data_IF_063459667859
#
_entry.id   IF_063459667859
#
_cell.length_a   1.000
_cell.length_b   1.000
_cell.length_c   1.000
_cell.angle_alpha   90.00
_cell.angle_beta   90.00
_cell.angle_gamma   90.00
#
_symmetry.space_group_name_H-M   'P 1'
#
loop_
_entity.id
_entity.type
_entity.pdbx_description
1 polymer ?
#
# COMPACT_ATOMS: atom_id res chain seq x y z
N UNK A 1 4.85 33.45 1.63
CA UNK A 1 3.97 34.73 3.23
C UNK A 1 2.57 34.04 2.73
N UNK A 2 1.53 33.06 4.17
CA UNK A 2 0.58 33.15 4.08
C UNK A 2 -0.33 33.91 3.71
N UNK A 3 -1.34 33.61 3.16
CA UNK A 3 -2.81 34.32 2.64
C UNK A 3 -3.31 34.31 3.64
N UNK A 4 -4.17 35.50 4.66
CA UNK A 4 -4.71 35.66 5.81
C UNK A 4 -5.95 35.88 4.97
N UNK A 5 -7.06 34.80 5.30
CA UNK A 5 -8.55 35.18 5.15
C UNK A 5 -9.11 36.13 6.45
N UNK A 6 -9.99 37.15 6.43
CA UNK A 6 -10.27 37.86 7.49
C UNK A 6 -11.95 37.33 7.28
N UNK A 7 -12.42 36.18 8.31
CA UNK A 7 -13.71 35.60 8.66
C UNK A 7 -14.71 36.90 9.52
N UNK A 8 -15.43 36.48 8.85
CA UNK A 8 -17.19 37.44 9.23
C UNK A 8 -17.78 38.08 11.06
N UNK A 9 -16.81 37.57 11.40
CA UNK A 9 -16.58 37.93 13.16
C UNK A 9 -15.14 37.61 13.75
N UNK A 10 -13.90 37.73 12.93
CA UNK A 10 -12.94 37.08 13.78
C UNK A 10 -11.50 37.41 12.70
N UNK A 11 -10.56 37.51 13.48
CA UNK A 11 -9.07 38.11 13.32
C UNK A 11 -8.45 37.63 11.70
N UNK A 12 -7.61 37.92 11.19
CA UNK A 12 -7.58 37.04 10.22
C UNK A 12 -6.58 36.15 10.63
N UNK A 13 -6.82 35.47 9.78
CA UNK A 13 -6.72 33.42 9.82
C UNK A 13 -5.44 33.28 8.43
N UNK A 14 -4.30 32.12 8.71
CA UNK A 14 -3.87 31.46 7.86
C UNK A 14 -5.17 30.92 6.72
N UNK A 15 -5.03 31.21 5.48
CA UNK A 15 -6.27 30.81 4.65
C UNK A 15 -5.31 28.82 4.51
N UNK A 16 -6.09 27.71 5.18
CA UNK A 16 -5.42 26.71 5.18
C UNK A 16 -5.30 26.31 3.60
N UNK A 17 -4.24 25.67 3.26
CA UNK A 17 -4.08 24.70 1.96
C UNK A 17 -4.16 25.31 0.96
N UNK A 18 -4.39 26.89 1.39
CA UNK A 18 -4.33 27.64 0.01
C UNK A 18 -3.41 27.67 -1.40
N UNK A 19 -1.92 27.07 -0.65
CA UNK A 19 -1.04 26.45 -1.25
C UNK A 19 -1.17 25.61 -2.59
N UNK A 20 -2.21 24.92 -2.29
CA UNK A 20 -2.28 23.67 -3.37
C UNK A 20 -3.88 24.57 -4.28
N UNK A 21 -4.20 25.33 -4.15
CA UNK A 21 -5.08 26.27 -5.21
C UNK A 21 -4.53 26.55 -6.29
N UNK A 22 -3.30 26.79 -6.78
CA UNK A 22 -2.33 26.49 -8.00
C UNK A 22 -2.65 25.25 -8.64
N UNK A 23 -2.21 24.42 -8.22
CA UNK A 23 -2.69 22.95 -8.79
C UNK A 23 -3.91 23.04 -8.38
N UNK A 24 -4.89 22.96 -7.97
CA UNK A 24 -6.39 22.57 -8.20
C UNK A 24 -6.96 23.55 -9.77
N UNK A 25 -6.42 24.25 -9.88
CA UNK A 25 -6.71 24.75 -11.61
C UNK A 25 -5.75 24.35 -12.77
N UNK A 26 -4.44 23.49 -11.83
CA UNK A 26 -3.97 22.74 -13.62
C UNK A 26 -4.53 21.08 -13.31
N UNK A 27 -5.30 20.84 -12.35
CA UNK A 27 -5.95 19.40 -12.88
C UNK A 27 -7.13 19.49 -13.85
N UNK A 28 -6.63 18.60 -15.14
CA UNK A 28 -7.13 18.25 -15.71
C UNK A 28 -8.92 17.73 -15.76
N UNK A 29 -9.32 18.75 -16.62
CA UNK A 29 -11.36 18.70 -16.46
C UNK A 29 -11.61 16.84 -16.50
N UNK A 30 -10.92 15.94 -16.96
CA UNK A 30 -10.83 14.09 -16.69
C UNK A 30 -10.92 13.51 -15.36
N UNK A 31 -9.82 14.26 -15.01
CA UNK A 31 -9.53 14.10 -13.38
C UNK A 31 -10.68 14.64 -12.75
N UNK A 32 -10.72 15.90 -12.74
CA UNK A 32 -12.00 16.54 -11.92
C UNK A 32 -13.33 16.32 -11.88
N UNK A 33 -13.46 15.83 -13.36
CA UNK A 33 -15.05 15.12 -13.25
C UNK A 33 -15.43 13.66 -12.82
N UNK A 34 -13.96 12.64 -12.78
CA UNK A 34 -14.48 11.76 -12.19
C UNK A 34 -14.61 12.10 -10.80
N UNK A 35 -14.37 13.56 -9.62
CA UNK A 35 -14.99 13.52 -8.15
C UNK A 35 -16.08 14.05 -8.13
N UNK A 36 -16.04 13.93 -6.38
CA UNK A 36 -17.41 14.26 -6.04
C UNK A 36 -17.68 15.62 -6.42
N UNK A 37 -19.34 15.81 -6.66
CA UNK A 37 -19.85 17.41 -6.95
C UNK A 37 -19.76 18.08 -5.79
N UNK A 38 -19.44 17.89 -4.55
CA UNK A 38 -18.25 19.15 -4.07
C UNK A 38 -16.89 19.63 -4.58
N UNK A 39 -16.59 18.81 -4.93
CA UNK A 39 -15.02 18.58 -5.89
C UNK A 39 -14.86 19.55 -6.85
N UNK A 40 -15.91 19.49 -7.57
CA UNK A 40 -16.12 20.20 -8.52
C UNK A 40 -17.23 21.32 -8.41
N UNK A 41 -16.97 22.05 -7.03
CA UNK A 41 -18.00 22.84 -7.02
C UNK A 41 -17.31 24.43 -6.93
N UNK A 42 -16.24 23.88 -6.88
CA UNK A 42 -14.97 25.25 -6.13
C UNK A 42 -15.03 25.93 -7.66
N UNK A 43 -15.32 27.20 -7.75
CA UNK A 43 -15.58 28.37 -8.62
C UNK A 43 -13.84 28.16 -9.71
N UNK A 44 -13.91 28.66 -11.08
CA UNK A 44 -12.69 28.26 -11.84
C UNK A 44 -12.24 29.52 -12.13
N UNK A 45 -13.18 31.16 -11.16
CA UNK A 45 -12.77 32.45 -11.18
C UNK A 45 -11.59 32.79 -9.75
N UNK A 46 -10.67 32.81 -9.65
CA UNK A 46 -10.13 32.61 -8.22
C UNK A 46 -10.80 34.06 -7.12
N UNK A 47 -10.90 34.65 -7.77
CA UNK A 47 -11.91 35.97 -7.13
C UNK A 47 -13.35 35.30 -6.64
N UNK A 48 -13.80 34.91 -7.74
CA UNK A 48 -14.98 34.39 -7.06
C UNK A 48 -14.88 33.28 -5.32
N UNK A 49 -13.96 32.20 -5.73
CA UNK A 49 -13.56 31.07 -4.74
C UNK A 49 -13.14 32.41 -3.67
N UNK A 50 -12.02 33.13 -3.61
CA UNK A 50 -11.83 33.86 -2.70
C UNK A 50 -13.32 34.94 -1.60
N UNK A 51 -14.38 35.28 -2.15
CA UNK A 51 -14.99 35.57 -2.15
C UNK A 51 -16.52 35.12 -1.67
N UNK A 52 -16.11 33.65 -1.83
CA UNK A 52 -17.40 32.37 -1.37
C UNK A 52 -17.02 31.59 -0.14
N UNK A 53 -17.70 31.67 0.75
CA UNK A 53 -17.25 31.08 1.87
C UNK A 53 -17.47 29.74 2.09
N UNK A 54 -18.32 29.08 1.25
CA UNK A 54 -18.34 27.75 1.32
C UNK A 54 -17.53 27.09 0.02
N UNK A 55 -16.99 27.65 -0.57
CA UNK A 55 -15.54 27.37 -1.10
C UNK A 55 -14.68 27.47 -0.53
N UNK A 56 -13.98 28.39 0.00
CA UNK A 56 -13.15 28.72 1.44
C UNK A 56 -12.78 27.43 2.53
N UNK A 57 -14.39 27.31 2.74
CA UNK A 57 -14.52 26.50 4.30
C UNK A 57 -13.78 24.91 3.43
N UNK A 58 -14.24 24.57 2.23
CA UNK A 58 -14.41 23.78 1.54
C UNK A 58 -12.43 23.49 1.65
N UNK A 59 -11.95 24.39 0.82
CA UNK A 59 -10.42 24.27 0.51
C UNK A 59 -9.78 24.28 1.91
N UNK A 60 -10.20 24.75 3.03
CA UNK A 60 -9.66 24.39 4.40
C UNK A 60 -9.53 22.90 4.57
N UNK A 61 -10.61 22.28 4.05
CA UNK A 61 -10.99 20.73 4.76
C UNK A 61 -10.08 19.89 4.27
N UNK A 62 -10.32 18.40 4.91
CA UNK A 62 -9.11 17.71 4.74
C UNK A 62 -9.42 16.55 2.98
N UNK A 63 -10.96 16.83 3.16
CA UNK A 63 -11.15 16.72 1.65
C UNK A 63 -10.61 16.80 0.57
N UNK A 64 -10.62 18.34 0.96
CA UNK A 64 -10.14 18.68 -0.60
C UNK A 64 -8.09 18.38 -0.33
N UNK A 65 -7.83 18.68 0.82
CA UNK A 65 -6.25 18.00 0.95
C UNK A 65 -6.44 16.89 0.20
N UNK A 66 -6.88 15.84 0.59
CA UNK A 66 -6.98 14.23 -0.02
C UNK A 66 -7.30 14.75 -1.73
N UNK A 67 -7.60 15.14 -2.22
CA UNK A 67 -7.89 15.64 -3.53
C UNK A 67 -7.18 15.92 -3.92
N UNK A 68 -6.28 16.81 -3.29
CA UNK A 68 -5.07 17.66 -4.05
C UNK A 68 -3.70 16.09 -3.74
N UNK A 69 -3.68 15.30 -3.10
CA UNK A 69 -2.53 14.19 -2.92
C UNK A 69 -3.22 13.10 -4.09
N UNK A 70 -4.75 12.65 -4.08
CA UNK A 70 -4.97 11.01 -4.76
C UNK A 70 -4.79 12.35 -6.52
N UNK A 71 -4.61 13.16 -6.54
CA UNK A 71 -5.05 13.87 -7.90
C UNK A 71 -3.06 13.97 -8.67
N UNK A 72 -2.12 14.43 -7.39
CA UNK A 72 -0.66 14.78 -7.65
C UNK A 72 -0.37 13.38 -7.98
N UNK A 73 -0.66 11.96 -7.15
CA UNK A 73 -0.33 11.18 -7.44
C UNK A 73 -0.92 10.37 -8.69
N UNK A 74 -1.63 10.61 -9.13
CA UNK A 74 -2.52 9.93 -10.47
C UNK A 74 -2.20 10.66 -11.57
N UNK A 75 -0.96 12.00 -11.25
CA UNK A 75 -1.06 12.80 -12.36
C UNK A 75 0.57 12.02 -12.66
N UNK A 76 1.40 12.30 -11.53
CA UNK A 76 3.16 12.22 -11.58
C UNK A 76 3.57 10.63 -11.97
N UNK A 77 2.55 9.04 -11.39
CA UNK A 77 2.96 8.41 -11.51
C UNK A 77 3.46 7.51 -12.83
N UNK A 78 2.66 7.95 -14.13
CA UNK A 78 3.24 7.56 -15.35
C UNK A 78 4.61 7.87 -16.05
N UNK A 79 5.02 9.23 -15.28
CA UNK A 79 6.02 9.60 -15.26
C UNK A 79 7.20 9.54 -14.21
N UNK A 80 7.15 8.71 -13.64
CA UNK A 80 7.99 8.01 -12.18
C UNK A 80 9.01 6.69 -12.93
N UNK A 81 8.60 5.96 -13.93
CA UNK A 81 9.44 5.20 -14.76
C UNK A 81 8.88 3.79 -14.25
N UNK A 82 7.26 3.55 -13.68
CA UNK A 82 6.92 2.36 -13.59
C UNK A 82 5.88 1.78 -14.48
N UNK A 83 5.44 0.82 -15.12
CA UNK A 83 4.94 0.05 -15.62
C UNK A 83 3.52 -0.20 -15.42
N UNK A 84 3.49 -0.56 -14.14
CA UNK A 84 2.89 -0.74 -13.67
C UNK A 84 1.56 0.05 -12.42
N UNK A 85 0.51 -0.37 -12.25
CA UNK A 85 -0.73 0.68 -11.37
C UNK A 85 -0.04 0.77 -10.14
N UNK A 86 -0.12 1.77 -9.49
CA UNK A 86 0.47 1.85 -7.83
C UNK A 86 -0.06 1.55 -6.89
N UNK A 87 -1.44 1.10 -7.27
CA UNK A 87 -2.25 0.44 -6.28
C UNK A 87 -1.89 -1.11 -5.92
N UNK A 88 -0.68 -1.58 -6.26
CA UNK A 88 0.05 -3.15 -6.06
C UNK A 88 0.49 -2.44 -5.29
N UNK A 89 1.40 -1.36 -5.08
CA UNK A 89 2.60 -1.13 -3.95
C UNK A 89 1.42 -0.17 -2.66
N UNK A 90 2.49 -0.61 -1.27
CA UNK A 90 1.69 -1.04 -0.31
C UNK A 90 1.60 1.02 -0.01
N UNK A 91 1.33 1.51 0.97
CA UNK A 91 1.16 2.93 1.44
C UNK A 91 2.77 3.14 2.02
N UNK A 92 3.48 2.18 2.05
CA UNK A 92 4.69 2.32 3.28
C UNK A 92 6.31 2.29 2.00
N UNK A 93 6.18 1.82 0.68
CA UNK A 93 6.36 1.58 -0.44
C UNK A 93 7.30 3.55 -0.53
N UNK A 94 8.11 3.63 -0.82
CA UNK A 94 8.97 5.13 -1.25
C UNK A 94 7.68 5.01 -2.53
N UNK A 95 8.39 4.84 -3.57
CA UNK A 95 7.67 5.44 -4.93
C UNK A 95 5.93 5.57 -4.39
N UNK A 96 5.01 4.57 -3.66
CA UNK A 96 3.75 5.24 -3.50
C UNK A 96 3.99 6.32 -2.71
N UNK A 97 4.68 6.58 -1.75
CA UNK A 97 4.90 7.52 -0.71
C UNK A 97 5.25 9.16 -1.80
N UNK A 98 6.06 9.22 -2.59
CA UNK A 98 6.81 9.87 -3.87
C UNK A 98 5.35 11.10 -3.71
N UNK A 99 4.69 9.77 -4.96
CA UNK A 99 3.44 10.37 -5.54
C UNK A 99 2.36 10.90 -4.76
N UNK A 100 2.11 10.33 -3.67
CA UNK A 100 1.20 11.40 -2.25
C UNK A 100 1.83 12.48 -2.12
N UNK A 101 2.75 12.70 -2.22
CA UNK A 101 3.59 14.07 -1.38
C UNK A 101 3.52 15.09 -2.55
N UNK A 102 2.21 15.87 -2.75
CA UNK A 102 2.07 17.08 -3.80
C UNK A 102 3.25 18.03 -3.50
N UNK A 103 3.50 18.41 -2.45
CA UNK A 103 4.87 19.48 -2.46
C UNK A 103 6.17 19.78 -3.37
N UNK A 104 6.41 18.03 -3.72
CA UNK A 104 7.66 18.37 -4.64
C UNK A 104 7.35 18.79 -5.76
N UNK A 105 5.88 18.59 -5.80
CA UNK A 105 5.88 18.24 -7.47
C UNK A 105 5.36 19.73 -7.77
N UNK A 106 3.99 20.40 -6.96
CA UNK A 106 3.94 22.02 -6.95
C UNK A 106 4.83 22.97 -6.91
N UNK A 107 6.22 22.58 -6.10
CA UNK A 107 7.02 23.33 -5.74
C UNK A 107 7.75 23.75 -6.68
N UNK A 108 8.00 22.91 -8.06
CA UNK A 108 9.08 22.62 -8.92
C UNK A 108 8.13 23.45 -10.21
N UNK A 109 6.35 22.43 -9.85
CA UNK A 109 6.08 23.19 -11.09
C UNK A 109 5.79 24.83 -11.16
N UNK A 110 5.72 25.19 -9.48
CA UNK A 110 5.63 26.67 -9.13
C UNK A 110 7.16 27.80 -9.78
N UNK A 111 8.34 27.11 -9.53
CA UNK A 111 9.51 27.67 -9.88
C UNK A 111 9.86 27.42 -11.04
N UNK A 112 9.58 27.08 -11.80
CA UNK A 112 9.67 26.91 -13.08
C UNK A 112 8.49 27.32 -14.27
N UNK A 113 7.66 27.71 -12.96
CA UNK A 113 6.73 29.05 -13.44
C UNK A 113 5.47 28.50 -14.67
N UNK A 114 5.47 26.76 -14.37
CA UNK A 114 4.28 26.27 -14.78
C UNK A 114 2.63 26.58 -14.11
N UNK A 115 3.04 26.74 -13.04
CA UNK A 115 2.05 27.21 -11.60
C UNK A 115 2.14 28.89 -11.43
N UNK A 116 1.34 29.81 -11.73
CA UNK A 116 0.73 31.06 -10.98
C UNK A 116 1.09 31.07 -9.52
N UNK A 117 1.70 31.49 -9.12
CA UNK A 117 2.03 31.63 -7.15
C UNK A 117 0.44 31.91 -6.90
N UNK A 118 0.39 31.47 -5.60
CA UNK A 118 -1.35 31.48 -4.94
C UNK A 118 -1.74 33.36 -4.38
N UNK A 119 -0.15 34.27 -4.58
CA UNK A 119 -0.52 35.54 -4.31
C UNK A 119 -0.73 36.26 -5.78
N UNK A 120 -0.16 35.46 -6.63
CA UNK A 120 -0.56 35.84 -8.55
C UNK A 120 -2.03 35.97 -8.68
N UNK A 121 -2.43 34.73 -8.89
CA UNK A 121 -4.01 34.19 -8.29
C UNK A 121 -5.12 34.93 -7.68
N UNK A 122 -4.90 35.36 -6.18
CA UNK A 122 -5.43 36.33 -5.25
C UNK A 122 -5.40 37.97 -6.00
N UNK A 123 -4.68 38.36 -6.50
CA UNK A 123 -4.35 39.44 -7.24
C UNK A 123 -4.40 40.08 -8.28
N UNK A 124 -4.69 38.95 -9.16
CA UNK A 124 -4.19 39.26 -10.31
C UNK A 124 -4.50 38.35 -11.29
N UNK A 125 -5.92 37.86 -10.98
CA UNK A 125 -6.43 36.85 -11.70
C UNK A 125 -8.21 37.43 -11.64
N UNK A 126 -8.85 38.25 -12.43
CA UNK A 126 -10.42 38.40 -12.45
C UNK A 126 -11.52 37.54 -13.00
N UNK A 127 -10.56 36.90 -14.19
CA UNK A 127 -11.63 36.07 -15.21
C UNK A 127 -11.65 34.19 -15.04
N UNK A 128 -12.65 33.89 -15.30
CA UNK A 128 -12.56 32.25 -15.29
C UNK A 128 -12.02 31.76 -15.83
N UNK A 129 -10.75 30.71 -15.21
CA UNK A 129 -10.00 29.95 -15.89
C UNK A 129 -10.35 28.55 -16.59
N UNK A 130 -9.90 28.32 -17.80
CA UNK A 130 -9.82 27.38 -18.47
C UNK A 130 -9.55 26.16 -17.75
N UNK A 131 -9.62 25.11 -18.41
CA UNK A 131 -8.88 23.74 -18.08
C UNK A 131 -7.63 23.41 -19.04
N UNK A 132 -6.63 23.15 -18.33
CA UNK A 132 -5.65 22.94 -18.65
C UNK A 132 -5.36 21.99 -19.80
N UNK A 133 -5.04 21.78 -21.00
CA UNK A 133 -5.11 20.45 -22.11
C UNK A 133 -4.41 19.66 -21.53
N UNK A 134 -4.84 18.31 -21.75
CA UNK A 134 -4.31 16.86 -21.46
C UNK A 134 -2.36 16.59 -22.22
N UNK A 135 -2.75 17.03 -23.01
CA UNK A 135 -1.15 17.29 -23.85
C UNK A 135 -0.41 18.41 -23.71
N UNK A 136 -0.74 19.75 -22.77
CA UNK A 136 0.59 20.47 -22.62
C UNK A 136 0.20 19.90 -20.67
N UNK A 137 -0.11 19.24 -20.04
CA UNK A 137 0.31 18.62 -18.70
C UNK A 137 0.96 17.62 -18.98
N UNK A 138 1.13 17.01 -19.99
CA UNK A 138 1.99 15.66 -20.44
C UNK A 138 3.11 16.50 -21.04
N UNK A 139 3.32 17.39 -21.22
CA UNK A 139 4.46 18.06 -22.27
C UNK A 139 4.87 18.35 -20.62
N UNK A 140 4.11 18.84 -19.80
CA UNK A 140 4.98 19.57 -18.37
C UNK A 140 5.34 18.70 -17.24
N UNK A 141 4.46 17.32 -17.30
CA UNK A 141 4.78 16.45 -16.19
C UNK A 141 6.41 15.23 -16.93
N UNK A 142 6.29 15.43 -17.78
CA UNK A 142 7.42 14.74 -18.81
C UNK A 142 8.99 15.37 -18.09
N UNK A 143 8.64 16.68 -18.16
CA UNK A 143 10.07 17.35 -17.71
C UNK A 143 10.01 17.87 -16.07
N UNK A 144 8.84 18.14 -15.62
CA UNK A 144 9.13 18.06 -14.33
C UNK A 144 9.19 16.97 -13.51
N UNK A 145 8.41 15.68 -13.34
CA UNK A 145 8.52 14.40 -12.65
C UNK A 145 10.25 14.15 -12.63
N UNK A 146 10.43 13.80 -13.98
CA UNK A 146 12.33 12.67 -13.59
C UNK A 146 12.98 13.96 -13.00
N UNK A 147 12.95 15.38 -12.87
CA UNK A 147 13.62 15.99 -12.44
C UNK A 147 13.97 16.35 -11.12
N UNK A 148 12.59 16.56 -10.66
CA UNK A 148 12.33 16.24 -9.15
C UNK A 148 12.67 15.39 -8.54
N UNK A 149 12.43 14.38 -9.17
CA UNK A 149 12.74 12.37 -8.82
C UNK A 149 14.32 12.83 -8.46
N UNK A 150 15.31 13.16 -9.85
CA UNK A 150 16.76 13.21 -9.64
C UNK A 150 16.98 14.52 -8.54
N UNK A 151 16.46 15.37 -8.42
CA UNK A 151 16.93 16.34 -7.71
C UNK A 151 16.49 16.17 -6.08
N UNK A 152 15.93 15.40 -5.63
CA UNK A 152 15.54 14.51 -4.13
C UNK A 152 16.11 13.42 -4.14
N UNK A 153 16.83 13.22 -4.88
CA UNK A 153 17.30 11.29 -5.35
C UNK A 153 16.65 10.35 -4.79
N UNK A 154 15.25 10.89 -5.54
CA UNK A 154 13.95 9.43 -5.26
C UNK A 154 14.47 8.66 -6.26
N UNK A 155 14.75 8.09 -7.08
CA UNK A 155 15.66 7.57 -8.19
C UNK A 155 16.39 6.23 -7.59
N UNK A 156 17.34 6.74 -6.36
CA UNK A 156 18.38 5.91 -5.66
C UNK A 156 16.88 4.96 -4.50
N UNK A 157 16.50 5.48 -3.80
CA UNK A 157 15.61 5.00 -3.10
C UNK A 157 14.81 4.33 -3.24
N UNK A 158 13.90 4.20 -4.37
CA UNK A 158 13.27 3.71 -5.07
C UNK A 158 13.57 2.15 -5.35
N UNK A 159 15.12 2.60 -6.34
CA UNK A 159 15.95 1.51 -6.66
C UNK A 159 16.59 0.57 -5.73
N UNK A 160 16.47 1.02 -4.81
CA UNK A 160 16.80 0.40 -3.65
C UNK A 160 15.97 -0.49 -2.81
N UNK A 161 14.84 -0.16 -3.12
CA UNK A 161 13.26 -0.85 -2.70
C UNK A 161 12.99 -1.93 -3.08
N UNK A 162 13.03 -1.80 -5.38
CA UNK A 162 13.04 -3.02 -6.12
C UNK A 162 14.28 -3.67 -6.18
N UNK A 163 15.50 -3.20 -5.29
CA UNK A 163 16.38 -4.04 -5.42
C UNK A 163 16.16 -5.27 -4.43
N UNK A 164 15.40 -5.03 -3.51
CA UNK A 164 14.95 -5.58 -1.91
C UNK A 164 14.16 -5.74 -1.49
N UNK A 165 12.55 -6.22 -2.63
CA UNK A 165 11.29 -5.69 -2.45
C UNK A 165 11.01 -6.85 -0.99
N UNK A 166 9.92 -6.36 0.15
CA UNK A 166 9.86 -6.79 1.03
C UNK A 166 7.93 -7.16 0.83
N UNK A 167 7.59 -8.05 1.11
CA UNK A 167 6.06 -8.19 0.92
C UNK A 167 5.47 -6.96 1.54
N UNK A 168 5.58 -6.28 2.35
CA UNK A 168 5.14 -5.27 3.57
C UNK A 168 5.24 -3.64 1.99
N UNK A 169 6.67 -3.93 1.38
CA UNK A 169 6.02 -3.00 -0.07
C UNK A 169 4.94 -2.97 -1.11
N UNK A 170 4.07 -4.12 -1.01
CA UNK A 170 2.80 -4.50 -1.83
C UNK A 170 1.72 -4.20 -1.05
N UNK A 171 0.48 -3.86 -1.61
CA UNK A 171 -0.39 -3.73 -1.08
C UNK A 171 -1.61 -5.50 -0.64
N UNK A 172 -1.98 -5.68 0.52
CA UNK A 172 -2.04 -6.76 0.78
C UNK A 172 -3.48 -7.44 -0.09
N UNK A 173 -4.37 -6.57 -1.32
CA UNK A 173 -4.89 -7.22 -2.28
C UNK A 173 -4.61 -8.26 -3.15
N UNK A 174 -5.18 -9.28 -3.44
CA UNK A 174 -4.72 -10.14 -4.90
C UNK A 174 -4.67 -8.92 -6.04
N UNK A 175 -3.48 -9.16 -6.65
CA UNK A 175 -3.39 -8.37 -7.72
C UNK A 175 -3.16 -9.43 -8.98
N UNK A 176 -2.72 -9.66 -9.98
CA UNK A 176 -2.00 -10.22 -10.87
C UNK A 176 -0.90 -9.78 -11.37
N UNK A 177 -1.04 -8.55 -11.31
CA UNK A 177 0.38 -7.32 -11.51
C UNK A 177 1.22 -7.59 -10.63
N UNK A 178 0.78 -7.49 -9.25
CA UNK A 178 1.51 -8.10 -7.96
C UNK A 178 2.27 -9.40 -8.44
N UNK A 179 1.69 -10.61 -8.22
CA UNK A 179 2.03 -11.70 -9.10
C UNK A 179 2.79 -11.46 -9.78
N UNK A 180 2.67 -11.32 -11.08
CA UNK A 180 3.77 -11.24 -12.07
C UNK A 180 4.99 -10.61 -11.71
N UNK A 181 5.19 -9.19 -10.98
CA UNK A 181 5.91 -8.82 -10.74
C UNK A 181 6.90 -9.29 -9.46
N UNK A 182 6.21 -9.87 -8.75
CA UNK A 182 7.23 -10.68 -7.24
C UNK A 182 7.47 -11.87 -8.18
N UNK A 183 7.12 -12.46 -8.86
CA UNK A 183 7.37 -13.76 -10.02
C UNK A 183 9.09 -13.20 -10.82
N UNK A 184 8.86 -12.28 -11.85
CA UNK A 184 10.24 -11.69 -12.35
C UNK A 184 10.93 -11.22 -11.27
N UNK A 185 10.54 -10.86 -10.40
CA UNK A 185 11.76 -10.53 -9.41
C UNK A 185 12.67 -11.83 -8.88
N UNK A 186 11.71 -12.74 -8.06
CA UNK A 186 11.99 -14.15 -7.71
C UNK A 186 13.31 -14.47 -9.20
N UNK A 187 12.30 -14.99 -10.28
CA UNK A 187 12.76 -15.74 -11.18
C UNK A 187 14.20 -15.21 -11.63
N UNK A 188 14.43 -13.73 -11.64
CA UNK A 188 15.72 -12.86 -12.39
C UNK A 188 17.00 -13.35 -11.34
N UNK A 189 16.67 -13.66 -9.98
CA UNK A 189 17.59 -13.71 -8.92
C UNK A 189 18.02 -14.77 -8.74
N UNK A 190 16.82 -16.12 -8.94
CA UNK A 190 17.49 -17.18 -8.61
C UNK A 190 18.95 -17.51 -9.46
N UNK A 191 19.62 -18.19 -8.44
CA UNK A 191 20.97 -18.92 -9.49
C UNK A 191 20.68 -19.49 -10.40
N UNK A 192 20.00 -20.60 -10.87
CA UNK A 192 19.40 -21.29 -12.21
C UNK A 192 18.75 -20.07 -12.83
N UNK A 193 19.35 -19.08 -13.84
CA UNK A 193 18.65 -19.15 -14.83
C UNK A 193 18.15 -20.04 -15.43
N UNK A 194 16.84 -19.95 -16.59
CA UNK A 194 16.27 -20.87 -17.20
C UNK A 194 17.01 -21.66 -17.71
N UNK A 195 17.17 -22.72 -17.13
CA UNK A 195 17.68 -23.91 -17.36
C UNK A 195 16.07 -24.94 -17.76
N UNK A 196 16.57 -25.73 -18.85
CA UNK A 196 15.21 -26.78 -19.50
C UNK A 196 15.01 -27.37 -17.94
N UNK A 197 13.28 -27.66 -18.11
CA UNK A 197 12.89 -28.71 -16.98
C UNK A 197 13.90 -30.22 -16.50
N UNK A 198 14.34 -30.09 -18.33
CA UNK A 198 15.08 -31.56 -17.39
C UNK A 198 16.51 -31.09 -17.21
N UNK A 199 17.36 -30.37 -17.95
CA UNK A 199 18.29 -29.64 -16.75
C UNK A 199 18.53 -29.36 -15.21
N UNK A 200 16.91 -28.86 -14.72
CA UNK A 200 16.13 -28.83 -13.46
C UNK A 200 16.41 -29.57 -12.78
N UNK A 201 16.13 -30.83 -13.59
CA UNK A 201 15.60 -32.22 -12.83
C UNK A 201 17.25 -32.52 -12.93
N UNK A 202 18.11 -32.76 -13.12
CA UNK A 202 19.38 -33.36 -13.36
C UNK A 202 19.93 -32.40 -12.20
N UNK A 203 20.34 -31.28 -12.42
CA UNK A 203 20.70 -30.79 -11.05
C UNK A 203 20.02 -30.98 -9.44
N UNK A 204 19.03 -31.28 -9.70
CA UNK A 204 18.10 -31.40 -9.06
C UNK A 204 18.65 -33.03 -8.30
N UNK A 205 18.47 -33.74 -9.23
CA UNK A 205 18.85 -35.46 -8.60
C UNK A 205 20.09 -35.29 -8.61
N UNK A 206 21.18 -34.54 -9.09
CA UNK A 206 22.53 -34.74 -8.68
C UNK A 206 23.07 -33.95 -7.02
N UNK A 207 21.95 -32.92 -6.55
CA UNK A 207 22.12 -32.24 -5.48
C UNK A 207 21.41 -33.63 -4.76
N UNK A 208 20.67 -34.15 -4.80
CA UNK A 208 19.90 -34.80 -3.41
C UNK A 208 19.59 -36.01 -4.03
N UNK A 209 20.66 -36.78 -4.32
CA UNK A 209 21.29 -38.20 -4.27
C UNK A 209 20.26 -38.91 -5.30
N UNK A 210 20.14 -38.56 -6.33
CA UNK A 210 19.46 -39.64 -7.39
C UNK A 210 17.80 -39.11 -7.76
N UNK A 211 17.21 -38.20 -6.42
CA UNK A 211 15.98 -38.01 -6.40
C UNK A 211 15.32 -37.27 -7.42
N UNK A 212 14.26 -37.49 -8.43
CA UNK A 212 13.92 -37.20 -9.00
C UNK A 212 12.72 -35.79 -8.71
N UNK A 213 12.57 -34.65 -9.77
CA UNK A 213 11.86 -33.04 -9.12
C UNK A 213 10.53 -33.64 -9.65
N UNK A 214 9.44 -33.69 -8.91
CA UNK A 214 8.53 -33.89 -8.38
C UNK A 214 7.65 -32.24 -8.44
N UNK A 215 7.16 -31.64 -10.02
CA UNK A 215 6.31 -30.42 -9.62
C UNK A 215 4.76 -31.08 -8.96
N UNK A 216 4.83 -30.69 -7.49
CA UNK A 216 3.60 -30.40 -6.32
C UNK A 216 3.64 -29.50 -6.69
N UNK A 217 2.53 -28.70 -6.92
CA UNK A 217 1.55 -27.72 -7.29
C UNK A 217 1.63 -26.88 -5.98
N UNK A 218 1.57 -25.47 -5.97
CA UNK A 218 0.55 -24.88 -4.33
C UNK A 218 -0.85 -24.57 -3.89
N UNK A 219 -1.08 -25.98 -4.53
CA UNK A 219 -2.13 -27.30 -3.06
C UNK A 219 -1.03 -27.22 -1.78
N UNK A 220 -2.23 -27.17 -1.36
CA UNK A 220 -1.99 -27.48 0.06
C UNK A 220 -1.62 -29.17 0.59
N UNK A 221 -0.10 -29.02 0.55
CA UNK A 221 0.63 -30.52 0.17
C UNK A 221 -0.01 -31.34 1.67
N UNK A 222 -0.83 -32.86 0.80
CA UNK A 222 -1.32 -33.84 1.44
C UNK A 222 -0.75 -34.53 1.71
N UNK A 223 -0.43 -35.60 2.67
CA UNK A 223 0.54 -36.35 3.10
C UNK A 223 -0.68 -37.79 3.84
N UNK A 224 -0.74 -38.46 3.11
CA UNK A 224 -2.19 -39.75 3.43
C UNK A 224 -3.36 -39.01 4.54
N UNK A 225 -3.72 -38.48 3.99
CA UNK A 225 -4.93 -37.78 3.92
C UNK A 225 -4.71 -36.67 5.04
N UNK A 226 -3.68 -36.14 5.38
CA UNK A 226 -3.24 -35.12 6.48
C UNK A 226 -2.92 -33.84 5.56
N UNK A 227 -3.10 -32.66 5.71
CA UNK A 227 -2.70 -31.12 5.50
C UNK A 227 -1.74 -30.86 6.12
N UNK A 228 -0.62 -30.41 4.99
CA UNK A 228 0.16 -29.64 5.46
C UNK A 228 0.71 -28.33 5.86
N UNK A 229 0.23 -27.49 6.80
CA UNK A 229 0.40 -26.38 6.99
C UNK A 229 1.83 -25.03 6.78
N UNK A 230 2.30 -24.33 6.28
CA UNK A 230 3.45 -24.08 6.94
C UNK A 230 3.16 -22.59 7.63
N UNK A 231 3.29 -22.07 8.45
CA UNK A 231 3.13 -21.00 9.20
C UNK A 231 4.13 -20.47 10.00
N UNK A 232 4.58 -18.65 9.01
CA UNK A 232 5.46 -17.91 9.18
C UNK A 232 5.36 -17.10 10.24
N UNK A 233 5.53 -17.53 11.65
CA UNK A 233 4.63 -16.24 12.38
C UNK A 233 5.66 -14.96 13.00
N UNK A 234 5.59 -13.85 12.61
CA UNK A 234 6.03 -12.57 12.22
C UNK A 234 5.54 -11.91 13.76
N UNK A 235 5.90 -10.88 13.92
CA UNK A 235 5.75 -9.78 14.62
C UNK A 235 4.87 -8.58 14.43
N UNK A 236 5.10 -8.32 12.81
CA UNK A 236 3.68 -7.35 12.21
C UNK A 236 2.67 -8.41 11.73
N UNK A 237 2.83 -9.44 10.74
CA UNK A 237 2.18 -10.48 9.83
C UNK A 237 1.79 -11.58 10.55
N UNK A 238 0.91 -12.70 10.16
CA UNK A 238 1.04 -13.82 10.14
C UNK A 238 1.67 -14.58 8.79
N UNK A 239 2.00 -15.26 8.29
CA UNK A 239 2.27 -15.89 6.42
C UNK A 239 2.12 -17.15 6.45
N UNK A 240 1.34 -17.25 4.94
CA UNK A 240 1.34 -18.99 5.09
C UNK A 240 1.50 -18.96 3.35
N UNK A 241 1.50 -20.35 2.97
CA UNK A 241 1.54 -20.43 1.51
C UNK A 241 0.60 -19.36 0.71
N UNK A 242 -0.63 -19.21 0.83
CA UNK A 242 -1.70 -19.03 0.33
C UNK A 242 -2.29 -18.03 1.07
N UNK A 243 -1.82 -17.17 2.27
CA UNK A 243 -2.33 -15.84 2.52
C UNK A 243 -1.07 -15.20 3.83
N UNK A 244 -1.36 -13.82 3.65
CA UNK A 244 -0.76 -13.16 4.79
C UNK A 244 -2.13 -11.89 5.60
N UNK A 245 -1.61 -11.89 6.73
CA UNK A 245 -2.59 -10.77 7.48
C UNK A 245 -1.40 -9.71 8.62
N UNK A 246 -2.45 -9.36 8.81
CA UNK A 246 -1.50 -8.57 10.60
C UNK A 246 -2.10 -9.06 11.57
N UNK A 247 -1.06 -9.14 12.64
CA UNK A 247 -1.31 -10.02 13.97
C UNK A 247 -2.30 -9.15 15.07
N UNK A 248 -2.62 -8.27 14.42
CA UNK A 248 -3.91 -7.55 15.54
C UNK A 248 -4.97 -8.33 15.72
N UNK A 249 -5.30 -8.50 16.96
CA UNK A 249 -5.70 -9.58 17.59
C UNK A 249 -7.18 -8.52 18.69
N UNK A 250 -8.23 -8.65 18.69
CA UNK A 250 -8.91 -7.77 19.32
C UNK A 250 -10.04 -9.22 20.03
N UNK A 251 -10.28 -9.77 21.18
CA UNK A 251 -11.18 -10.27 21.80
C UNK A 251 -12.53 -9.64 22.30
N UNK A 252 -13.77 -10.43 22.09
CA UNK A 252 -14.94 -9.78 22.37
C UNK A 252 -15.65 -10.81 22.93
N UNK A 253 -16.36 -10.96 24.22
CA UNK A 253 -17.23 -11.75 25.16
C UNK A 253 -18.32 -11.65 24.73
N UNK A 254 -18.68 -11.11 23.51
CA UNK A 254 -20.35 -11.31 22.37
C UNK A 254 -19.84 -10.89 21.03
N UNK A 255 -20.72 -11.31 20.13
CA UNK A 255 -20.93 -11.11 19.04
C UNK A 255 -20.53 -9.53 18.23
N UNK A 256 -19.53 -9.14 18.07
CA UNK A 256 -19.81 -7.70 17.28
C UNK A 256 -20.16 -7.46 15.92
N UNK A 257 -20.88 -6.26 16.31
CA UNK A 257 -21.27 -5.29 14.58
C UNK A 257 -20.58 -5.71 13.22
N UNK A 258 -19.25 -5.58 13.30
CA UNK A 258 -18.59 -6.33 12.39
C UNK A 258 -18.28 -7.52 12.41
N UNK A 259 -18.36 -8.54 11.53
CA UNK A 259 -17.84 -9.70 11.31
C UNK A 259 -16.64 -10.11 10.10
N UNK A 260 -16.11 -9.24 9.71
CA UNK A 260 -15.31 -9.26 8.51
C UNK A 260 -13.74 -9.89 9.74
N UNK A 261 -13.51 -11.09 8.91
CA UNK A 261 -12.04 -11.79 9.36
C UNK A 261 -12.23 -12.24 11.03
N UNK A 262 -13.35 -12.51 11.33
CA UNK A 262 -13.76 -12.68 12.65
C UNK A 262 -13.44 -13.85 12.65
N UNK A 263 -12.38 -14.51 13.69
CA UNK A 263 -12.44 -16.47 14.35
C UNK A 263 -13.40 -16.78 15.78
N UNK A 264 -14.43 -17.78 15.92
CA UNK A 264 -14.82 -17.77 16.64
C UNK A 264 -14.22 -19.16 17.51
N UNK A 265 -13.74 -18.51 18.51
CA UNK A 265 -13.03 -20.31 19.22
C UNK A 265 -13.32 -20.13 20.92
N UNK A 266 -13.35 -21.33 21.54
CA UNK A 266 -13.46 -21.12 22.70
C UNK A 266 -14.80 -19.92 23.35
N UNK A 267 -15.87 -19.65 22.74
CA UNK A 267 -16.57 -19.44 23.03
C UNK A 267 -16.91 -17.67 23.00
N UNK A 268 -16.15 -17.20 22.38
CA UNK A 268 -15.05 -15.99 22.48
C UNK A 268 -14.75 -15.63 21.11
N UNK A 269 -15.31 -14.27 20.87
CA UNK A 269 -14.87 -14.16 19.50
C UNK A 269 -13.65 -12.81 19.36
N UNK A 270 -12.68 -13.36 17.84
CA UNK A 270 -12.29 -12.49 17.77
C UNK A 270 -11.78 -11.87 16.30
N UNK A 271 -11.25 -10.42 16.60
CA UNK A 271 -11.52 -9.81 14.84
C UNK A 271 -9.98 -10.13 14.74
N UNK A 272 -9.41 -10.22 13.99
CA UNK A 272 -7.96 -10.71 13.46
C UNK A 272 -7.58 -9.53 12.20
N UNK A 273 -6.59 -8.69 12.20
CA UNK A 273 -6.38 -7.52 11.63
C UNK A 273 -6.44 -6.08 11.81
N UNK A 274 -6.87 -6.04 12.68
CA UNK A 274 -6.83 -4.79 13.47
C UNK A 274 -5.52 -4.28 14.04
N UNK A 275 -4.96 -3.28 13.13
CA UNK A 275 -3.73 -3.28 13.93
C UNK A 275 -2.90 -3.93 14.13
N UNK A 276 -1.67 -3.69 15.24
CA UNK A 276 -0.63 -4.05 15.34
C UNK A 276 -0.27 -4.50 16.38
N UNK A 277 0.22 -5.89 16.95
CA UNK A 277 0.29 -6.18 18.38
C UNK A 277 1.45 -5.32 18.35
N UNK A 278 1.13 -4.95 20.05
CA UNK A 278 2.87 -4.22 20.87
C UNK A 278 3.96 -4.89 20.95
N UNK A 279 5.24 -5.01 20.64
CA UNK A 279 6.00 -5.62 21.03
C UNK A 279 6.19 -6.18 22.49
N UNK A 280 6.22 -7.83 22.37
CA UNK A 280 5.99 -8.50 23.68
C UNK A 280 7.15 -9.52 23.71
N UNK A 281 7.76 -9.35 24.63
CA UNK A 281 9.25 -10.22 24.51
C UNK A 281 9.52 -11.74 24.30
N UNK A 282 8.48 -12.06 24.89
CA UNK A 282 7.79 -13.40 24.87
C UNK A 282 6.84 -14.00 23.77
N UNK A 283 7.37 -14.25 23.23
CA UNK A 283 6.09 -15.40 22.02
C UNK A 283 5.72 -16.81 22.69
N UNK A 284 5.74 -17.22 23.55
CA UNK A 284 5.85 -18.22 24.26
C UNK A 284 3.87 -18.78 25.17
N UNK A 285 3.73 -17.80 25.30
CA UNK A 285 2.56 -17.99 26.11
C UNK A 285 1.60 -16.76 25.97
N UNK A 286 1.41 -16.66 24.46
CA UNK A 286 -0.07 -15.39 24.01
C UNK A 286 -0.87 -16.01 23.55
N UNK A 287 -2.25 -16.12 23.90
CA UNK A 287 -3.38 -16.85 23.25
C UNK A 287 -3.70 -16.05 22.36
N UNK A 288 -3.41 -15.01 21.95
CA UNK A 288 -3.42 -14.43 20.50
C UNK A 288 -2.43 -15.01 19.28
N UNK A 289 -1.10 -15.54 19.70
CA UNK A 289 -0.54 -16.16 18.67
C UNK A 289 -1.43 -17.91 18.96
N UNK A 290 -1.99 -18.50 19.26
CA UNK A 290 -2.89 -19.29 19.37
C UNK A 290 -4.02 -19.21 18.13
N UNK A 291 -4.77 -18.04 18.94
CA UNK A 291 -5.66 -17.63 17.57
C UNK A 291 -5.33 -17.00 16.24
N UNK A 292 -4.04 -16.48 16.44
CA UNK A 292 -3.47 -16.37 14.79
C UNK A 292 -2.85 -17.86 14.06
N UNK A 293 -2.63 -18.50 15.01
CA UNK A 293 -2.75 -19.84 14.10
C UNK A 293 -3.73 -20.40 13.45
N UNK A 294 -4.66 -20.43 14.82
CA UNK A 294 -6.33 -21.27 13.96
C UNK A 294 -7.10 -20.24 12.74
N UNK A 295 -6.41 -19.19 12.72
CA UNK A 295 -6.90 -17.94 11.45
C UNK A 295 -6.64 -18.15 10.51
N UNK A 296 -5.05 -18.54 10.90
CA UNK A 296 -4.11 -18.79 9.41
C UNK A 296 -4.66 -19.81 9.06
N UNK A 297 -4.69 -21.42 9.66
CA UNK A 297 -5.48 -22.61 9.25
C UNK A 297 -7.26 -22.55 8.77
N UNK A 298 -7.80 -21.08 9.42
CA UNK A 298 -9.19 -21.32 8.99
C UNK A 298 -8.78 -20.73 6.96
N UNK A 299 -7.83 -19.87 7.05
CA UNK A 299 -7.85 -19.08 5.45
C UNK A 299 -7.36 -20.27 4.72
N UNK A 300 -6.17 -20.47 4.91
CA UNK A 300 -5.88 -21.96 3.89
C UNK A 300 -7.13 -22.73 4.03
N UNK A 301 -7.98 -23.12 4.91
CA UNK A 301 -8.65 -24.31 4.41
C UNK A 301 -9.62 -23.97 3.81
N UNK A 302 -10.15 -22.70 3.54
CA UNK A 302 -11.35 -21.52 3.18
C UNK A 302 -10.53 -21.60 1.78
N UNK A 303 -9.33 -21.40 1.24
CA UNK A 303 -8.99 -21.13 -0.03
C UNK A 303 -8.80 -22.60 -0.81
N UNK A 304 -8.94 -23.65 -0.08
CA UNK A 304 -9.08 -25.15 -0.96
C UNK A 304 -10.84 -25.10 -0.81
N UNK A 305 -12.01 -24.09 -0.26
CA UNK A 305 -13.13 -25.01 0.21
C UNK A 305 -13.35 -25.66 1.21
N UNK A 306 -12.26 -26.50 2.54
CA UNK A 306 -12.61 -27.25 3.19
C UNK A 306 -13.17 -26.22 4.51
N UNK A 307 -13.88 -27.57 5.01
CA UNK A 307 -14.60 -26.88 6.29
C UNK A 307 -13.71 -27.95 7.54
N UNK A 308 -13.30 -28.73 7.15
CA UNK A 308 -12.64 -29.84 8.30
C UNK A 308 -11.91 -30.49 7.50
N UNK A 309 -9.92 -30.80 8.36
CA UNK A 309 -9.34 -31.67 7.90
C UNK A 309 -8.45 -31.92 8.54
N UNK A 310 -7.62 -33.07 8.56
CA UNK A 310 -6.65 -33.28 9.50
C UNK A 310 -5.27 -32.56 9.09
N UNK A 311 -4.41 -31.96 10.28
CA UNK A 311 -3.76 -31.01 9.79
C UNK A 311 -2.28 -31.10 10.43
N UNK A 312 -1.40 -30.93 9.85
CA UNK A 312 0.18 -30.74 10.40
C UNK A 312 0.81 -29.59 10.27
N UNK A 313 0.90 -28.92 11.16
CA UNK A 313 1.68 -27.62 11.22
C UNK A 313 3.04 -27.31 10.83
N UNK A 314 3.44 -26.79 10.43
CA UNK A 314 4.97 -26.46 10.05
C UNK A 314 5.37 -25.67 10.02
N UNK A 315 5.60 -24.48 11.17
CA UNK A 315 5.87 -23.53 11.94
C UNK A 315 7.55 -23.48 12.64
N UNK A 316 7.94 -22.17 11.92
CA UNK A 316 9.68 -21.48 12.36
C UNK A 316 9.04 -21.17 13.78
N UNK A 317 10.89 -20.75 14.86
CA UNK A 317 10.78 -20.30 15.70
C UNK A 317 11.48 -19.25 15.21
N UNK A 318 12.18 -18.39 15.54
CA UNK A 318 12.68 -16.92 15.51
C UNK A 318 14.35 -17.39 15.69
N UNK A 319 15.32 -17.12 15.40
CA UNK A 319 16.62 -17.87 15.51
C UNK A 319 17.22 -18.04 16.34
N UNK A 320 16.95 -17.11 17.69
CA UNK A 320 17.22 -17.06 18.58
C UNK A 320 17.03 -17.94 19.70
N UNK A 321 15.94 -19.42 19.54
CA UNK A 321 15.57 -19.85 20.12
C UNK A 321 15.58 -21.54 19.88
N UNK A 322 16.65 -21.83 18.76
CA UNK A 322 17.31 -23.57 18.11
C UNK A 322 18.05 -24.13 19.52
N UNK A 323 18.47 -23.59 20.49
CA UNK A 323 18.94 -24.11 21.43
C UNK A 323 17.92 -23.62 23.22
N UNK A 324 17.07 -24.24 23.42
CA UNK A 324 16.84 -25.01 24.84
C UNK A 324 14.84 -25.80 24.25
N UNK A 325 13.92 -25.57 24.00
CA UNK A 325 12.89 -25.59 24.01
C UNK A 325 12.20 -26.45 22.97
N UNK A 326 12.54 -26.73 22.19
CA UNK A 326 11.84 -27.63 21.19
C UNK A 326 10.74 -28.56 21.80
N UNK A 327 11.21 -29.24 23.02
CA UNK A 327 9.95 -30.42 23.20
C UNK A 327 8.08 -29.29 23.71
N UNK A 328 8.44 -28.40 24.26
CA UNK A 328 6.99 -27.63 24.95
C UNK A 328 6.14 -27.66 23.61
N UNK A 329 6.82 -26.67 22.93
CA UNK A 329 5.71 -26.81 21.51
C UNK A 329 5.68 -27.78 20.52
N UNK A 330 5.86 -29.16 20.92
CA UNK A 330 5.49 -30.19 20.33
C UNK A 330 4.08 -31.13 21.12
N UNK A 331 4.31 -30.25 22.49
CA UNK A 331 3.17 -30.55 23.38
C UNK A 331 1.89 -29.68 23.26
N UNK A 332 1.88 -28.98 22.48
CA UNK A 332 0.13 -27.78 22.27
C UNK A 332 0.02 -28.41 20.59
#
# INVERSE_FOLDING_TARGET
MPIMLTRKDGPPTPFRNAEYIPFYYFIPKSILSCCGAELNAIPRNPQELFHNWAACEFVESDLFRLLIIDAAAFMVWPYMGFGEYMEIYSGYDPAWWFAHCPDYWIQELTDEGLLASVGELFKGCHSELGYVPEWQIDIYLRYIVPNVMKKHQMDEIIQVAREYPCFEDFDFRKSNQKTDVIRKWYHTRTRHPMISLEEFQEAYADTHGGQEYNEEDAEMKTIHNTKIIGIDHGYGNMKTANCCFPTGVTAYDHEPLFTADMLVYGGRYYLIGEGHKKFAPDKINDEDYNVLTLAAIAKELKAENLTEAHIVIAAGLPLTWTSGQKADFKAI
#
